data_IF_522060307329
#
_entry.id   IF_522060307329
#
_cell.length_a   1.000
_cell.length_b   1.000
_cell.length_c   1.000
_cell.angle_alpha   90.00
_cell.angle_beta   90.00
_cell.angle_gamma   90.00
#
_symmetry.space_group_name_H-M   'P 1'
#
loop_
_entity.id
_entity.type
_entity.pdbx_description
1 polymer ?
#
# COMPACT_ATOMS: atom_id res chain seq x y z
N UNK A 1 -74.55 -26.93 29.60
CA UNK A 1 -73.54 -27.20 30.31
C UNK A 1 -71.91 -27.50 29.60
N UNK A 2 -71.01 -27.37 30.08
CA UNK A 2 -69.89 -27.17 29.74
C UNK A 2 -69.29 -26.13 28.89
N UNK A 3 -68.42 -25.07 29.29
CA UNK A 3 -67.19 -24.37 29.28
C UNK A 3 -66.01 -25.39 29.33
N UNK A 4 -64.65 -24.97 29.35
CA UNK A 4 -64.10 -24.07 28.44
C UNK A 4 -63.12 -25.13 27.84
N UNK A 5 -62.08 -24.95 26.42
CA UNK A 5 -60.51 -25.35 26.29
C UNK A 5 -59.74 -24.11 26.32
N UNK A 6 -59.05 -24.42 27.53
CA UNK A 6 -57.87 -23.53 28.15
C UNK A 6 -56.45 -23.43 26.98
N UNK A 7 -56.42 -22.16 26.84
CA UNK A 7 -54.88 -22.06 25.91
C UNK A 7 -54.04 -21.90 27.50
N UNK A 8 -52.94 -23.22 27.02
CA UNK A 8 -51.30 -23.22 27.74
C UNK A 8 -50.39 -22.50 26.35
N UNK A 9 -49.57 -21.37 27.05
CA UNK A 9 -48.52 -20.89 26.39
C UNK A 9 -47.65 -22.28 26.71
N UNK A 10 -47.07 -22.29 25.87
CA UNK A 10 -45.75 -23.38 26.26
C UNK A 10 -44.54 -21.82 25.94
N UNK A 11 -44.16 -21.67 26.84
CA UNK A 11 -42.51 -20.75 26.79
C UNK A 11 -41.47 -21.32 26.41
N UNK A 12 -40.97 -21.45 25.65
CA UNK A 12 -39.34 -21.90 25.31
C UNK A 12 -38.75 -21.73 26.01
N UNK A 13 -37.51 -21.01 26.35
CA UNK A 13 -36.51 -20.12 26.85
C UNK A 13 -35.55 -21.05 25.60
N UNK A 14 -35.09 -20.41 24.87
CA UNK A 14 -33.68 -20.29 24.30
C UNK A 14 -32.61 -19.66 25.32
N UNK A 15 -31.59 -20.42 25.59
CA UNK A 15 -30.47 -20.02 26.09
C UNK A 15 -29.58 -19.79 24.96
N UNK A 16 -29.64 -18.80 24.66
CA UNK A 16 -28.43 -17.87 23.54
C UNK A 16 -27.00 -18.30 24.52
N UNK A 17 -26.28 -18.80 24.23
CA UNK A 17 -24.45 -19.11 24.50
C UNK A 17 -23.83 -18.32 23.43
N UNK A 18 -23.87 -17.24 24.29
CA UNK A 18 -22.68 -16.18 23.76
C UNK A 18 -21.58 -16.52 23.76
N UNK A 19 -20.56 -16.69 22.61
CA UNK A 19 -19.15 -17.04 23.39
C UNK A 19 -18.72 -15.71 23.92
N UNK A 20 -17.51 -16.13 24.64
CA UNK A 20 -16.90 -14.87 25.14
C UNK A 20 -16.16 -14.64 24.45
N UNK A 21 -16.46 -13.61 23.73
CA UNK A 21 -14.62 -12.76 23.06
C UNK A 21 -13.69 -12.42 23.86
N UNK A 22 -13.11 -13.57 24.22
CA UNK A 22 -11.56 -12.52 25.06
C UNK A 22 -11.11 -11.35 23.86
N UNK A 23 -11.46 -9.92 24.99
CA UNK A 23 -10.62 -8.89 24.50
C UNK A 23 -8.92 -9.51 23.51
N UNK A 24 -9.31 -9.31 22.45
CA UNK A 24 -7.47 -9.16 22.02
C UNK A 24 -7.39 -8.11 23.01
N UNK A 25 -5.77 -8.52 23.71
CA UNK A 25 -4.86 -7.17 24.22
C UNK A 25 -4.39 -6.46 23.24
N UNK A 26 -4.88 -5.62 22.94
CA UNK A 26 -4.31 -4.23 21.99
C UNK A 26 -2.73 -3.81 22.76
N UNK A 27 -1.74 -4.49 22.15
CA UNK A 27 -0.60 -4.19 22.02
C UNK A 27 -0.47 -2.93 21.26
N UNK A 28 -0.72 -1.61 21.82
CA UNK A 28 -0.06 -0.36 21.22
C UNK A 28 0.99 -0.82 20.82
N UNK A 29 1.30 -1.03 19.51
CA UNK A 29 3.54 -0.49 19.43
C UNK A 29 3.90 0.48 19.47
N UNK A 30 4.11 0.73 20.90
CA UNK A 30 5.19 1.30 22.02
C UNK A 30 6.22 0.96 21.46
N UNK A 31 6.86 1.24 20.15
CA UNK A 31 8.27 2.09 20.34
C UNK A 31 8.81 2.72 18.62
N UNK A 32 8.72 4.20 18.39
CA UNK A 32 9.52 3.98 17.27
C UNK A 32 10.96 3.86 17.72
N UNK A 33 11.38 3.29 16.61
CA UNK A 33 12.53 2.09 17.21
C UNK A 33 13.42 3.80 16.30
N UNK A 34 13.54 4.16 15.23
CA UNK A 34 14.34 4.74 14.80
C UNK A 34 14.08 6.50 14.78
N UNK A 35 14.77 7.35 14.24
CA UNK A 35 14.63 8.91 13.63
C UNK A 35 14.79 9.25 12.56
N UNK A 36 14.41 10.14 12.03
CA UNK A 36 14.92 10.59 10.43
C UNK A 36 16.20 11.04 10.92
N UNK A 37 16.77 11.44 11.81
CA UNK A 37 18.08 12.34 12.05
C UNK A 37 19.24 10.88 12.08
N UNK A 38 18.80 9.81 12.23
CA UNK A 38 19.32 8.50 12.19
C UNK A 38 19.25 7.66 10.66
N UNK A 39 19.99 7.81 9.75
CA UNK A 39 19.76 7.51 8.16
C UNK A 39 20.38 5.99 8.41
N UNK A 40 20.53 4.81 8.86
CA UNK A 40 21.14 3.45 8.64
C UNK A 40 20.76 3.08 10.60
N UNK A 41 19.63 2.59 10.61
CA UNK A 41 19.43 1.93 11.59
C UNK A 41 20.09 0.54 12.32
N UNK A 42 20.90 0.07 10.92
CA UNK A 42 20.96 -1.51 11.22
C UNK A 42 22.95 -1.45 11.41
N UNK A 43 23.42 -0.30 10.35
CA UNK A 43 24.77 0.03 10.35
C UNK A 43 24.88 -0.97 9.42
N UNK A 44 24.10 -1.15 8.23
CA UNK A 44 24.73 -2.16 6.98
C UNK A 44 25.01 -0.94 5.82
N UNK A 45 25.13 -0.03 6.08
CA UNK A 45 25.32 1.26 5.05
C UNK A 45 24.15 1.79 3.70
N UNK A 46 23.09 1.05 4.36
CA UNK A 46 22.20 1.57 3.18
C UNK A 46 21.10 2.64 4.16
N UNK A 47 20.91 3.86 3.56
CA UNK A 47 20.39 4.89 3.65
C UNK A 47 18.77 3.79 4.12
N UNK A 48 17.81 4.01 5.93
CA UNK A 48 16.94 3.69 5.70
C UNK A 48 15.57 4.24 5.08
N UNK A 49 15.81 5.20 4.34
CA UNK A 49 14.40 5.95 3.46
C UNK A 49 14.59 4.62 1.66
N UNK A 50 16.16 4.21 1.46
CA UNK A 50 16.52 3.12 0.73
C UNK A 50 16.57 1.54 1.01
N UNK A 51 16.43 1.25 2.50
CA UNK A 51 16.60 0.00 3.52
C UNK A 51 14.96 -0.53 3.25
N UNK A 52 14.69 -2.07 2.32
CA UNK A 52 13.70 -2.64 2.64
C UNK A 52 13.66 -3.30 3.86
N UNK A 53 14.83 -3.23 4.52
CA UNK A 53 14.87 -4.42 6.00
C UNK A 53 15.86 -3.11 7.18
N UNK A 54 15.83 -1.94 7.42
CA UNK A 54 16.52 -1.14 8.01
C UNK A 54 17.00 -1.90 9.56
N UNK A 55 16.38 -2.69 9.96
CA UNK A 55 16.79 -3.53 11.25
C UNK A 55 17.32 -4.37 11.57
N UNK A 56 17.72 -4.90 10.03
CA UNK A 56 18.65 -6.44 9.64
C UNK A 56 19.73 -6.73 8.72
N UNK A 57 21.16 -5.90 9.37
CA UNK A 57 22.45 -5.75 8.46
C UNK A 57 22.47 -7.17 7.51
N UNK A 58 22.06 -7.91 7.65
CA UNK A 58 22.08 -9.05 6.92
C UNK A 58 21.32 -9.04 5.70
N UNK A 59 20.48 -8.31 5.30
CA UNK A 59 19.81 -7.68 3.95
C UNK A 59 18.70 -6.67 4.10
N UNK A 60 18.90 -5.86 2.92
CA UNK A 60 18.60 -4.79 2.67
C UNK A 60 17.21 -4.12 1.54
N UNK A 61 17.26 -5.70 1.02
CA UNK A 61 15.81 -6.02 -0.35
C UNK A 61 15.02 -6.74 0.08
N UNK A 62 13.86 -6.49 -0.59
CA UNK A 62 12.66 -7.02 -0.63
C UNK A 62 12.98 -8.46 -1.58
N UNK A 63 12.50 -9.34 -1.17
CA UNK A 63 12.75 -10.49 -2.26
C UNK A 63 12.41 -10.50 -3.58
N UNK A 64 12.72 -10.49 -4.82
CA UNK A 64 12.38 -10.27 -5.71
C UNK A 64 11.59 -11.70 -6.57
N UNK A 65 10.54 -11.54 -7.30
CA UNK A 65 9.66 -12.76 -7.86
C UNK A 65 9.82 -12.23 -9.23
N UNK A 66 9.96 -12.99 -10.36
CA UNK A 66 9.95 -12.77 -11.66
C UNK A 66 8.25 -13.60 -11.31
N UNK A 67 7.53 -13.03 -12.65
CA UNK A 67 6.51 -14.34 -12.86
C UNK A 67 6.60 -15.21 -13.42
N UNK A 68 5.59 -15.96 -14.03
CA UNK A 68 5.69 -17.48 -14.53
C UNK A 68 4.84 -17.39 -15.18
N UNK A 69 4.63 -17.35 -16.90
CA UNK A 69 3.64 -17.37 -17.42
C UNK A 69 3.06 -19.36 -17.39
N UNK A 70 1.78 -20.05 -17.47
CA UNK A 70 1.17 -19.27 -17.59
C UNK A 70 0.56 -18.51 -15.35
N UNK A 71 -0.24 -17.74 -16.03
CA UNK A 71 -0.63 -16.79 -14.63
C UNK A 71 -1.76 -16.68 -14.29
N UNK A 72 -2.40 -16.20 -15.49
CA UNK A 72 -3.60 -15.63 -15.77
C UNK A 72 -5.01 -15.85 -15.20
N UNK A 73 -5.51 -17.13 -14.52
CA UNK A 73 -6.55 -17.19 -13.56
C UNK A 73 -5.98 -18.11 -12.07
N UNK A 74 -7.08 -18.02 -11.56
CA UNK A 74 -6.47 -18.24 -9.58
C UNK A 74 -5.68 -19.90 -9.80
N UNK A 75 -6.70 -20.85 -10.77
CA UNK A 75 -5.67 -22.26 -10.79
C UNK A 75 -4.22 -22.41 -10.82
N UNK A 76 -3.67 -21.05 -11.58
CA UNK A 76 -2.18 -20.66 -11.76
C UNK A 76 -1.58 -19.65 -11.54
N UNK A 77 -1.98 -18.81 -10.59
CA UNK A 77 -1.63 -17.89 -10.04
C UNK A 77 0.00 -18.23 -9.44
N UNK A 78 0.43 -17.09 -10.08
CA UNK A 78 2.31 -17.25 -9.31
C UNK A 78 2.22 -17.48 -7.64
N UNK A 79 3.02 -18.11 -7.06
CA UNK A 79 2.73 -18.12 -5.74
C UNK A 79 4.11 -17.08 -5.07
N UNK A 80 3.44 -16.32 -4.31
CA UNK A 80 4.55 -15.34 -3.68
C UNK A 80 4.10 -15.14 -2.15
N UNK A 81 5.24 -14.82 -1.50
CA UNK A 81 5.37 -14.76 0.46
C UNK A 81 5.47 -13.37 0.36
N UNK A 82 4.50 -12.93 1.25
CA UNK A 82 4.84 -11.73 1.43
C UNK A 82 4.78 -11.47 3.05
N UNK A 83 6.11 -11.70 3.38
CA UNK A 83 6.84 -11.69 4.97
C UNK A 83 6.77 -10.20 5.43
N UNK A 84 7.84 -9.35 5.01
CA UNK A 84 7.56 -7.95 5.41
C UNK A 84 6.55 -6.99 3.97
N UNK A 85 7.45 -7.74 2.91
CA UNK A 85 7.35 -7.28 1.95
C UNK A 85 8.04 -7.56 1.01
N UNK A 86 7.70 -7.71 -0.57
CA UNK A 86 8.47 -8.25 -1.95
C UNK A 86 7.81 -7.44 -3.12
N UNK A 87 8.78 -7.71 -3.97
CA UNK A 87 8.65 -7.16 -5.36
C UNK A 87 8.61 -8.27 -6.53
N UNK A 88 7.57 -7.56 -7.12
CA UNK A 88 7.07 -8.78 -8.41
C UNK A 88 7.25 -8.06 -9.45
N UNK A 89 7.91 -8.44 -10.40
CA UNK A 89 8.29 -8.29 -11.64
C UNK A 89 7.59 -9.12 -13.12
N UNK A 90 7.05 -8.13 -14.18
CA UNK A 90 6.22 -9.05 -14.76
C UNK A 90 6.43 -8.16 -16.17
N UNK A 91 5.41 -8.76 -16.98
CA UNK A 91 4.77 -8.42 -18.35
C UNK A 91 3.46 -8.59 -18.82
N UNK A 92 2.45 -7.79 -19.41
CA UNK A 92 1.05 -8.28 -20.00
C UNK A 92 1.56 -8.55 -21.55
N UNK A 93 1.90 -9.96 -21.73
CA UNK A 93 3.07 -9.87 -22.54
C UNK A 93 2.39 -9.98 -24.01
N UNK A 94 1.41 -10.28 -23.91
CA UNK A 94 0.37 -10.50 -25.39
C UNK A 94 -1.02 -10.16 -25.29
N UNK A 95 -1.65 -9.88 -26.25
CA UNK A 95 -3.21 -10.09 -26.62
C UNK A 95 -3.97 -11.54 -25.91
N UNK A 96 -3.20 -12.45 -25.67
CA UNK A 96 -3.60 -13.73 -25.06
C UNK A 96 -3.41 -13.86 -23.96
N UNK A 97 -2.30 -13.19 -23.13
CA UNK A 97 -1.77 -12.68 -21.71
C UNK A 97 -3.41 -11.85 -20.99
N UNK A 98 -4.12 -13.13 -20.25
CA UNK A 98 -5.61 -11.69 -20.18
C UNK A 98 -5.09 -11.08 -18.53
N UNK A 99 -3.96 -11.33 -17.77
CA UNK A 99 -3.80 -10.77 -16.62
C UNK A 99 -2.20 -11.28 -15.80
N UNK A 100 -2.18 -10.94 -15.00
CA UNK A 100 -1.08 -11.43 -14.14
C UNK A 100 -2.02 -11.77 -12.54
N UNK A 101 -1.87 -13.02 -12.21
CA UNK A 101 -2.13 -13.53 -10.53
C UNK A 101 -1.45 -13.56 -9.81
N UNK A 102 -1.25 -13.31 -8.86
CA UNK A 102 0.26 -13.71 -7.55
C UNK A 102 -1.05 -14.18 -6.39
N UNK A 103 -0.86 -15.61 -6.06
CA UNK A 103 -1.25 -15.82 -5.18
C UNK A 103 -0.58 -15.08 -3.47
N UNK A 104 -0.67 -15.21 -2.61
CA UNK A 104 -0.40 -15.03 -1.54
C UNK A 104 -1.31 -15.98 -0.25
N UNK A 105 -0.61 -16.13 0.99
CA UNK A 105 -1.63 -16.56 2.42
C UNK A 105 -1.13 -15.54 3.33
N UNK A 106 -2.39 -15.37 3.86
CA UNK A 106 -2.89 -14.43 5.14
C UNK A 106 -3.33 -15.41 6.19
N UNK A 107 -2.60 -15.48 7.22
CA UNK A 107 -2.92 -15.93 8.63
C UNK A 107 -3.82 -15.05 9.63
N UNK A 108 -3.73 -14.28 9.40
CA UNK A 108 -4.27 -12.82 10.37
C UNK A 108 -4.61 -11.84 9.65
N UNK A 109 -5.19 -10.86 10.23
CA UNK A 109 -5.73 -9.53 10.11
C UNK A 109 -4.96 -8.77 9.73
N UNK A 110 -4.87 -8.43 8.34
CA UNK A 110 -3.32 -7.60 8.02
C UNK A 110 -4.20 -6.55 6.86
N UNK A 111 -3.22 -5.41 6.93
CA UNK A 111 -3.35 -4.43 5.55
C UNK A 111 -2.31 -4.34 5.04
N UNK A 112 -2.78 -4.27 3.89
CA UNK A 112 -1.44 -4.40 2.67
C UNK A 112 -1.93 -3.20 2.05
N UNK A 113 -0.84 -2.96 1.22
CA UNK A 113 -0.23 -1.87 0.01
C UNK A 113 0.84 -2.27 -1.09
N UNK A 114 -0.19 -2.43 -2.16
CA UNK A 114 0.97 -2.83 -3.61
C UNK A 114 0.93 -1.56 -4.44
N UNK A 115 2.19 -0.89 -4.24
CA UNK A 115 2.49 0.15 -5.44
C UNK A 115 3.13 -0.63 -6.63
N UNK A 116 2.41 0.15 -7.55
CA UNK A 116 2.37 -0.66 -8.77
C UNK A 116 3.45 0.76 -9.42
N UNK A 117 4.61 -0.31 -10.58
CA UNK A 117 5.36 1.07 -11.31
C UNK A 117 5.15 0.43 -12.81
N UNK A 118 4.48 1.32 -13.61
CA UNK A 118 5.46 1.01 -14.99
C UNK A 118 5.96 1.77 -15.44
N UNK A 119 7.02 2.34 -16.81
CA UNK A 119 7.37 3.13 -18.16
C UNK A 119 6.50 3.39 -18.89
N UNK A 120 5.48 2.44 -19.77
CA UNK A 120 4.82 2.66 -20.92
C UNK A 120 3.60 3.37 -20.07
N UNK A 121 3.55 4.22 -20.69
CA UNK A 121 2.64 5.50 -21.05
C UNK A 121 1.32 4.84 -21.43
N UNK A 122 0.96 4.32 -22.26
CA UNK A 122 -0.14 3.57 -23.23
C UNK A 122 -0.66 1.87 -21.81
N UNK A 123 0.23 1.43 -20.96
CA UNK A 123 -0.20 0.78 -20.08
C UNK A 123 -1.69 0.96 -19.25
N UNK A 124 -2.62 0.78 -18.81
CA UNK A 124 -3.43 0.93 -18.36
C UNK A 124 -3.62 -0.38 -17.19
N UNK A 125 -2.91 -0.32 -16.30
CA UNK A 125 -3.17 -1.44 -14.98
C UNK A 125 -4.89 -1.16 -14.10
N UNK A 126 -4.94 -2.19 -14.10
CA UNK A 126 -6.56 -2.34 -13.57
C UNK A 126 -5.92 -3.68 -12.38
N UNK A 127 -6.38 -3.38 -11.16
CA UNK A 127 -5.38 -3.95 -10.30
C UNK A 127 -6.86 -4.13 -9.15
N UNK A 128 -6.85 -5.56 -8.40
CA UNK A 128 -8.15 -6.01 -7.98
C UNK A 128 -7.62 -7.37 -6.95
N UNK A 129 -8.09 -6.99 -6.35
CA UNK A 129 -7.77 -8.36 -5.05
C UNK A 129 -9.25 -9.68 -5.23
N UNK A 130 -8.83 -10.61 -5.26
CA UNK A 130 -9.83 -12.10 -5.14
C UNK A 130 -9.49 -12.86 -3.96
N UNK A 131 -10.24 -13.83 -3.78
CA UNK A 131 -10.34 -14.98 -2.57
C UNK A 131 -10.03 -16.06 -3.61
N UNK A 132 -9.08 -17.23 -2.96
CA UNK A 132 -8.93 -18.82 -3.66
C UNK A 132 -9.46 -18.72 -5.03
N UNK A 133 -11.44 -18.63 -4.46
CA UNK A 133 -12.40 -19.19 -5.40
C UNK A 133 -12.53 -17.87 -6.94
N UNK A 134 -11.45 -17.46 -7.09
CA UNK A 134 -11.57 -15.29 -7.46
C UNK A 134 -12.84 -14.74 -7.52
N UNK A 135 -13.38 -14.61 -6.73
CA UNK A 135 -14.04 -13.43 -5.79
C UNK A 135 -13.73 -12.41 -5.54
N UNK A 136 -13.83 -11.39 -6.24
CA UNK A 136 -13.28 -9.70 -5.59
C UNK A 136 -13.48 -9.26 -4.54
N UNK A 137 -12.90 -8.88 -3.87
CA UNK A 137 -13.03 -8.42 -2.56
C UNK A 137 -13.03 -6.31 -2.85
N UNK A 138 -14.03 -6.27 -2.72
CA UNK A 138 -14.90 -4.88 -2.90
C UNK A 138 -14.15 -3.62 -1.93
N UNK A 139 -13.42 -3.93 -0.53
CA UNK A 139 -12.75 -3.34 -0.08
C UNK A 139 -11.11 -3.19 0.04
N UNK A 140 -11.31 -2.09 -1.54
CA UNK A 140 -9.80 -1.88 -1.78
C UNK A 140 -9.92 -0.26 -1.71
N UNK A 141 -8.83 0.47 -1.70
CA UNK A 141 -8.26 1.62 -1.70
C UNK A 141 -7.88 2.20 -2.79
N UNK A 142 -7.78 2.27 -4.08
CA UNK A 142 -6.99 2.46 -5.41
C UNK A 142 -6.44 3.58 -5.76
N UNK A 143 -5.49 4.73 -5.31
CA UNK A 143 -5.20 5.57 -5.68
C UNK A 143 -4.35 5.73 -7.02
N UNK A 144 -4.39 6.24 -8.15
CA UNK A 144 -4.12 6.43 -9.50
C UNK A 144 -3.86 7.68 -9.47
N UNK A 145 -1.82 8.22 -9.78
CA UNK A 145 -0.74 9.13 -9.98
C UNK A 145 -0.73 9.07 -11.63
N UNK A 146 -0.98 9.38 -12.22
CA UNK A 146 -1.15 9.67 -13.67
C UNK A 146 -0.13 9.73 -14.58
N UNK A 147 1.32 10.85 -13.28
CA UNK A 147 2.61 10.89 -13.84
C UNK A 147 3.14 11.48 -12.01
N UNK A 148 4.28 10.13 -12.02
CA UNK A 148 4.74 9.34 -12.80
C UNK A 148 3.47 8.01 -12.85
N UNK A 149 3.94 7.35 -13.60
CA UNK A 149 2.40 6.28 -13.86
C UNK A 149 2.72 5.32 -12.19
N UNK A 150 2.05 6.03 -11.03
CA UNK A 150 2.04 4.50 -10.06
C UNK A 150 0.35 4.65 -9.71
N UNK A 151 0.42 3.42 -9.54
CA UNK A 151 -0.65 2.95 -8.64
C UNK A 151 -0.69 2.39 -7.76
N UNK A 152 -1.13 2.87 -6.60
CA UNK A 152 -0.98 2.77 -5.60
C UNK A 152 -2.84 1.81 -5.03
N UNK A 153 -2.74 0.58 -4.03
CA UNK A 153 -3.82 -0.37 -4.22
C UNK A 153 -3.55 -0.62 -2.82
N UNK A 154 -4.58 -0.17 -1.97
CA UNK A 154 -4.41 -0.53 -0.71
C UNK A 154 -5.38 -1.18 0.38
N UNK A 155 -5.42 -2.62 0.75
CA UNK A 155 -6.85 -3.06 1.43
C UNK A 155 -6.50 -3.79 2.17
N UNK A 156 -7.43 -3.98 3.22
CA UNK A 156 -7.68 -5.12 4.81
C UNK A 156 -7.95 -6.25 4.15
N UNK A 157 -7.07 -7.47 4.61
CA UNK A 157 -7.38 -8.67 4.97
C UNK A 157 -7.80 -8.99 6.09
N UNK A 158 -9.23 -9.38 6.46
CA UNK A 158 -9.48 -9.58 7.78
C UNK A 158 -9.68 -11.21 8.17
N UNK A 159 -9.94 -12.11 7.39
CA UNK A 159 -9.46 -13.51 7.59
C UNK A 159 -8.80 -14.07 7.19
N UNK A 160 -8.43 -14.95 7.84
CA UNK A 160 -7.13 -16.17 7.19
C UNK A 160 -7.36 -16.44 5.76
N UNK A 161 -7.04 -16.51 5.32
CA UNK A 161 -6.92 -17.49 3.74
C UNK A 161 -6.21 -17.42 2.75
N UNK A 162 -6.12 -17.97 1.27
CA UNK A 162 -5.49 -17.56 0.33
C UNK A 162 -6.09 -16.74 -0.75
N UNK A 163 -5.56 -15.64 -1.21
CA UNK A 163 -5.58 -13.86 -1.98
C UNK A 163 -5.20 -14.38 -2.89
N UNK A 164 -5.40 -13.70 -4.10
CA UNK A 164 -4.89 -12.86 -5.30
C UNK A 164 -4.46 -11.31 -5.46
N UNK A 165 -3.55 -11.45 -5.82
CA UNK A 165 -3.05 -9.57 -6.20
C UNK A 165 -3.31 -9.85 -7.72
N UNK A 166 -3.91 -9.13 -8.09
CA UNK A 166 -4.26 -9.68 -9.85
C UNK A 166 -3.92 -8.35 -10.42
N UNK A 167 -3.74 -7.87 -11.88
CA UNK A 167 -3.38 -6.89 -12.89
C UNK A 167 -3.83 -7.38 -13.90
N UNK A 168 -4.54 -6.69 -14.71
CA UNK A 168 -5.11 -6.50 -16.30
C UNK A 168 -4.37 -5.15 -16.80
N UNK A 169 -4.35 -5.16 -18.00
CA UNK A 169 -4.34 -3.96 -18.81
C UNK A 169 -5.65 -4.13 -19.33
N UNK A 170 -6.47 -2.56 -19.01
CA UNK A 170 -8.07 -2.56 -19.18
C UNK A 170 -8.18 -2.02 -21.05
N UNK A 171 -7.19 -1.53 -21.76
CA UNK A 171 -7.34 -1.62 -22.84
C UNK A 171 -6.98 -3.51 -23.61
N UNK A 172 -6.57 -4.73 -22.80
CA UNK A 172 -6.56 -6.04 -23.10
C UNK A 172 -5.29 -5.99 -24.63
N UNK A 173 -5.01 -5.07 -24.64
CA UNK A 173 -3.55 -4.58 -25.48
C UNK A 173 -2.42 -5.62 -25.63
N UNK A 174 -1.73 -5.95 -24.50
CA UNK A 174 -0.62 -6.75 -24.08
C UNK A 174 0.86 -6.28 -25.11
N UNK A 175 1.88 -6.47 -24.75
CA UNK A 175 2.64 -6.20 -25.41
C UNK A 175 4.14 -6.24 -24.37
N UNK A 176 5.40 -6.64 -25.19
CA UNK A 176 6.49 -6.46 -24.77
C UNK A 176 6.64 -4.75 -23.25
N UNK A 177 6.51 -3.77 -24.07
CA UNK A 177 6.59 -2.84 -23.01
C UNK A 177 5.34 -2.57 -22.04
N UNK A 178 4.23 -3.37 -22.10
CA UNK A 178 3.83 -3.47 -20.72
C UNK A 178 4.14 -4.04 -19.47
N UNK A 179 5.46 -4.14 -19.27
CA UNK A 179 6.37 -4.38 -18.75
C UNK A 179 6.14 -3.26 -16.97
N UNK A 180 5.74 -4.33 -15.62
CA UNK A 180 5.66 -3.73 -14.56
C UNK A 180 6.66 -3.99 -13.40
N UNK A 181 6.38 -3.19 -12.29
CA UNK A 181 7.06 -3.55 -10.79
C UNK A 181 6.10 -3.41 -10.19
N UNK A 182 6.02 -4.50 -8.95
CA UNK A 182 4.82 -4.14 -7.47
C UNK A 182 5.79 -4.50 -6.82
N UNK A 183 5.84 -3.48 -5.67
CA UNK A 183 6.02 -3.34 -4.39
C UNK A 183 5.10 -3.66 -3.61
N UNK A 184 5.35 -4.65 -2.73
CA UNK A 184 3.77 -4.81 -1.78
C UNK A 184 4.38 -5.72 -0.60
N UNK A 185 3.47 -4.62 0.52
CA UNK A 185 4.16 -4.84 1.81
C UNK A 185 3.04 -4.59 2.90
N UNK A 186 3.63 -5.04 3.90
CA UNK A 186 2.59 -4.66 5.05
C UNK A 186 2.54 -3.12 5.34
N UNK A 187 1.43 -2.64 5.69
CA UNK A 187 1.29 -0.84 5.87
C UNK A 187 -0.21 -0.91 6.76
N UNK A 188 0.12 -0.19 8.01
CA UNK A 188 -0.69 -0.95 9.41
C UNK A 188 -2.07 0.29 9.29
N UNK A 189 -1.61 1.55 8.51
CA UNK A 189 -2.45 2.56 8.79
C UNK A 189 -3.06 2.74 6.94
N UNK A 190 -2.44 2.02 6.26
CA UNK A 190 -3.38 2.41 4.67
C UNK A 190 -2.53 3.90 4.45
N UNK A 191 -1.45 4.61 4.14
CA UNK A 191 -1.12 5.49 4.30
C UNK A 191 0.01 5.33 2.61
N UNK A 192 0.17 4.43 2.42
CA UNK A 192 1.12 4.03 1.58
C UNK A 192 2.64 3.83 2.05
N UNK A 193 3.18 3.70 3.24
CA UNK A 193 4.16 3.32 3.64
C UNK A 193 4.49 2.20 4.33
N UNK A 194 5.51 1.67 4.50
CA UNK A 194 6.22 0.75 4.66
C UNK A 194 6.29 0.37 6.63
N UNK A 195 5.65 0.08 6.74
CA UNK A 195 5.60 -0.31 8.66
C UNK A 195 6.92 -0.39 9.02
N UNK A 196 8.06 -1.40 8.27
CA UNK A 196 9.46 -0.94 8.95
C UNK A 196 10.15 0.27 8.50
N UNK A 197 10.35 0.80 7.20
CA UNK A 197 10.35 2.07 6.39
C UNK A 197 10.03 3.16 7.97
N UNK A 198 8.97 3.36 8.07
CA UNK A 198 7.89 4.23 8.76
C UNK A 198 9.10 4.21 10.16
N UNK A 199 8.71 3.19 11.18
CA UNK A 199 9.53 2.77 12.16
C UNK A 199 11.15 3.42 12.34
N UNK A 200 11.97 3.48 10.92
CA UNK A 200 13.22 3.85 10.85
C UNK A 200 13.17 5.09 10.72
N UNK A 201 12.44 5.82 9.98
CA UNK A 201 12.36 7.50 9.45
C UNK A 201 11.44 8.05 10.03
N UNK A 202 10.82 6.98 11.56
CA UNK A 202 10.61 7.97 12.81
C UNK A 202 8.89 8.49 12.16
N UNK A 203 8.33 8.25 11.51
CA UNK A 203 7.00 8.23 10.86
C UNK A 203 5.99 7.01 12.13
N UNK A 204 4.85 7.18 12.09
CA UNK A 204 3.64 6.79 12.66
C UNK A 204 2.51 5.73 12.37
N UNK A 205 3.10 4.60 12.67
CA UNK A 205 2.27 3.38 12.30
C UNK A 205 0.60 3.54 12.15
N UNK A 206 0.31 3.94 13.10
CA UNK A 206 -0.91 4.66 13.07
C UNK A 206 -1.77 5.80 12.41
N UNK A 207 -1.11 6.32 11.92
CA UNK A 207 -1.45 7.88 11.55
C UNK A 207 -0.85 8.23 10.43
N UNK A 208 -1.73 8.58 9.56
CA UNK A 208 -0.97 8.53 8.28
C UNK A 208 -1.07 9.80 7.17
N UNK A 209 -1.13 10.97 8.59
CA UNK A 209 -0.99 12.47 8.01
C UNK A 209 -0.72 12.84 8.75
N UNK A 210 0.80 13.23 9.29
CA UNK A 210 1.06 13.34 10.58
C UNK A 210 1.40 14.74 10.27
N UNK A 211 1.64 15.72 9.59
CA UNK A 211 1.90 17.51 9.39
C UNK A 211 0.27 17.78 9.64
N UNK A 212 -0.86 16.87 9.02
CA UNK A 212 -2.23 17.32 8.91
C UNK A 212 -2.47 18.40 7.29
N UNK A 213 -1.83 18.11 6.37
CA UNK A 213 -1.79 18.63 5.43
C UNK A 213 -2.97 17.88 4.53
N UNK A 214 -3.29 16.83 4.56
CA UNK A 214 -3.93 15.94 3.72
C UNK A 214 -3.02 15.00 2.22
N UNK A 215 -2.50 15.38 2.27
CA UNK A 215 -1.51 14.14 1.57
C UNK A 215 -1.12 13.57 2.25
N UNK A 216 -0.79 11.66 2.21
CA UNK A 216 -0.69 11.18 3.05
C UNK A 216 1.03 10.77 3.21
N UNK A 217 1.59 10.38 4.35
CA UNK A 217 3.15 10.63 4.71
C UNK A 217 3.80 9.22 3.42
N UNK A 218 2.95 8.39 3.18
CA UNK A 218 3.45 7.13 2.56
C UNK A 218 3.64 7.84 0.83
N UNK A 219 2.85 8.63 0.36
CA UNK A 219 2.60 9.62 -0.79
C UNK A 219 3.73 10.55 -0.87
N UNK A 220 3.94 10.95 0.54
CA UNK A 220 4.84 11.98 0.55
C UNK A 220 6.23 11.29 0.27
N UNK A 221 6.70 10.55 1.00
CA UNK A 221 7.80 9.54 1.41
C UNK A 221 7.88 8.92 -0.63
N UNK A 222 6.77 8.37 -1.00
CA UNK A 222 7.05 7.75 -2.09
C UNK A 222 7.60 9.07 -3.48
N UNK A 223 6.94 10.20 -3.30
CA UNK A 223 6.84 11.21 -4.52
C UNK A 223 8.37 11.98 -3.68
N UNK A 224 8.35 11.99 -2.50
CA UNK A 224 10.42 12.58 -2.23
C UNK A 224 11.50 11.68 -2.90
N UNK A 225 11.14 10.38 -2.69
CA UNK A 225 11.93 9.01 -3.48
C UNK A 225 12.51 8.96 -5.12
N UNK A 226 11.22 9.80 -5.48
CA UNK A 226 11.48 9.70 -6.96
C UNK A 226 11.86 10.82 -7.42
N UNK A 227 11.70 11.89 -6.72
CA UNK A 227 12.64 13.43 -6.70
C UNK A 227 14.27 13.42 -6.17
N UNK A 228 14.49 12.42 -5.37
CA UNK A 228 16.00 11.93 -4.84
C UNK A 228 15.73 12.69 -3.39
N UNK A 229 15.13 13.12 -2.57
CA UNK A 229 15.04 13.71 -1.17
C UNK A 229 14.29 13.45 -0.48
N UNK A 230 14.06 12.83 0.65
CA UNK A 230 12.94 13.04 1.64
C UNK A 230 12.66 14.14 2.05
N UNK A 231 13.73 15.51 2.23
CA UNK A 231 13.36 16.83 2.62
C UNK A 231 14.25 17.27 1.13
N UNK A 232 13.19 17.97 0.36
CA UNK A 232 13.14 18.65 -0.69
C UNK A 232 14.12 19.53 -0.48
N UNK A 233 13.44 20.63 0.85
CA UNK A 233 13.87 21.86 0.47
C UNK A 233 15.44 22.17 1.75
N UNK A 234 15.61 20.62 2.60
CA UNK A 234 16.88 20.57 3.25
C UNK A 234 16.96 21.70 4.36
N UNK A 235 15.42 21.55 5.35
CA UNK A 235 15.40 22.30 6.37
C UNK A 235 15.77 21.50 7.26
N UNK A 236 15.58 20.17 7.07
CA UNK A 236 16.08 19.01 8.05
C UNK A 236 14.95 18.59 8.71
N UNK A 237 13.48 18.77 8.04
CA UNK A 237 12.44 18.37 8.14
C UNK A 237 12.21 17.33 7.13
N UNK A 238 11.55 16.10 7.26
CA UNK A 238 10.99 15.32 6.18
C UNK A 238 9.81 15.92 5.51
N UNK A 239 9.71 15.48 4.64
CA UNK A 239 8.26 16.17 4.22
C UNK A 239 7.21 15.21 4.90
N UNK A 240 6.98 14.50 5.11
CA UNK A 240 5.52 14.04 5.75
C UNK A 240 5.67 14.49 6.95
N UNK A 241 6.67 15.65 7.71
CA UNK A 241 6.31 16.69 8.93
C UNK A 241 6.80 17.45 8.34
N UNK A 242 6.66 18.35 7.41
CA UNK A 242 6.84 19.82 7.30
C UNK A 242 5.81 19.95 6.33
N UNK A 243 5.05 21.58 6.48
CA UNK A 243 4.13 22.11 6.36
C UNK A 243 4.20 22.75 4.93
N UNK A 244 5.63 22.70 4.41
CA UNK A 244 5.95 23.90 3.09
C UNK A 244 7.35 22.98 2.83
N UNK A 245 7.10 21.82 2.39
CA UNK A 245 8.01 21.06 1.98
C UNK A 245 8.83 20.86 1.16
N UNK A 246 8.35 22.13 0.06
CA UNK A 246 9.42 22.71 -0.98
C UNK A 246 10.45 24.05 -0.66
N UNK A 247 9.35 24.58 0.34
CA UNK A 247 10.32 25.71 0.93
C UNK A 247 10.22 26.88 -0.46
N UNK A 248 8.70 26.77 -0.72
CA UNK A 248 8.81 28.61 -1.49
C UNK A 248 7.91 29.26 -0.92
N UNK A 249 6.79 28.98 0.23
CA UNK A 249 6.54 29.93 1.03
C UNK A 249 4.91 29.86 0.70
N UNK A 250 4.24 28.92 -0.08
CA UNK A 250 2.89 28.44 0.42
C UNK A 250 2.77 27.02 1.64
N UNK A 251 1.93 26.00 1.00
CA UNK A 251 1.86 25.30 2.14
C UNK A 251 1.58 24.00 1.58
N UNK A 252 1.98 22.97 1.43
CA UNK A 252 1.40 21.49 0.83
C UNK A 252 0.14 21.44 1.08
N UNK A 253 -0.79 21.57 2.16
CA UNK A 253 -2.75 21.69 1.97
C UNK A 253 -2.90 22.40 0.57
N UNK A 254 -2.33 23.49 1.02
CA UNK A 254 -3.08 24.61 -0.51
C UNK A 254 -2.58 24.34 -1.72
N UNK A 255 -1.65 24.22 -1.70
CA UNK A 255 -0.68 23.24 -3.10
C UNK A 255 -1.18 21.95 -3.36
N UNK A 256 -1.37 21.02 -2.74
CA UNK A 256 -1.88 19.82 -2.87
C UNK A 256 -1.28 18.98 -3.90
N UNK A 257 -1.51 17.10 -4.39
CA UNK A 257 -0.66 16.63 -5.03
C UNK A 257 -1.20 16.38 -6.36
N UNK A 258 -1.61 17.65 -6.97
CA UNK A 258 -1.27 17.69 -8.14
C UNK A 258 -0.12 17.95 -9.11
N UNK A 259 0.51 17.79 -10.47
CA UNK A 259 1.16 18.40 -10.84
C UNK A 259 0.43 19.06 -12.14
N UNK A 260 0.70 20.65 -11.50
CA UNK A 260 0.60 21.86 -12.97
C UNK A 260 1.06 21.94 -14.02
N UNK A 261 2.22 22.17 -13.86
CA UNK A 261 3.03 22.53 -15.03
C UNK A 261 3.28 21.18 -15.93
N UNK A 262 3.21 19.90 -15.69
CA UNK A 262 3.14 18.80 -16.35
C UNK A 262 4.40 18.18 -16.18
N UNK A 263 5.42 18.14 -15.40
CA UNK A 263 6.27 18.00 -15.13
C UNK A 263 7.40 16.32 -14.49
N UNK A 264 5.94 15.66 -13.67
CA UNK A 264 5.84 15.05 -13.06
C UNK A 264 6.62 14.95 -11.21
N UNK A 265 6.51 16.25 -10.69
CA UNK A 265 6.48 16.49 -9.99
C UNK A 265 5.26 17.04 -9.03
N UNK A 266 4.33 16.30 -8.02
CA UNK A 266 3.63 17.11 -7.31
C UNK A 266 3.94 18.39 -7.18
N UNK A 267 3.01 19.35 -6.95
CA UNK A 267 3.50 21.08 -6.39
C UNK A 267 3.67 20.90 -5.39
N UNK A 268 3.05 20.67 -4.46
CA UNK A 268 3.72 20.37 -3.07
C UNK A 268 5.66 20.14 -2.91
N UNK A 269 6.37 19.38 -3.86
CA UNK A 269 7.36 19.18 -3.91
C UNK A 269 7.89 19.84 -4.64
N UNK A 270 7.58 20.93 -5.70
CA UNK A 270 7.51 21.65 -6.87
C UNK A 270 7.94 23.29 -6.39
N UNK A 271 9.21 23.70 -6.19
CA UNK A 271 9.25 25.25 -6.38
C UNK A 271 8.81 26.33 -7.38
N UNK A 272 8.76 25.72 -8.25
CA UNK A 272 8.33 26.43 -9.78
C UNK A 272 6.53 25.94 -10.11
N UNK A 273 6.29 25.14 -9.08
CA UNK A 273 4.62 24.17 -9.74
C UNK A 273 3.97 25.26 -10.62
N UNK A 274 3.92 26.30 -11.45
CA UNK A 274 3.25 26.86 -12.36
C UNK A 274 4.22 26.95 -13.99
N UNK A 275 5.64 26.44 -13.56
CA UNK A 275 6.44 26.39 -14.59
C UNK A 275 6.93 27.47 -15.45
N UNK A 276 7.00 28.76 -14.90
CA UNK A 276 7.32 29.90 -15.22
C UNK A 276 8.76 30.42 -15.20
N UNK A 277 9.95 30.05 -14.33
CA UNK A 277 10.84 29.77 -14.57
C UNK A 277 11.16 30.41 -13.06
N UNK A 278 10.53 30.73 -11.99
CA UNK A 278 10.31 31.23 -10.63
C UNK A 278 9.80 30.37 -9.64
#
# INVERSE_FOLDING_TARGET
MRLPHSARALSIIALLFMPLFTQATTVTPTEHQGTWENKDEDGDGVPDELDDYPFDPSRNKYPIFIEQEPNDNPSVATPIKIDQGVIVRGVISSELDKGDLFKFVTTELKQYTAVFKTSSARFKPQVYISNEDGLVINDIFLYQYAKPNIYVVSFPIYDPGTYQLSLIDENFSGGPDLSYEIVFFNDTDVDSFDDMKERAVGSDLLANDMDKDKILDGLEFIFGTINKSIDIDNDSIPNWLDTDSDGDGFSDKLEGSNDLDNDAIPNFLDRDADGNGT
#
